data_IF_855807168842
#
_entry.id   IF_855807168842
#
_cell.length_a   1.000
_cell.length_b   1.000
_cell.length_c   1.000
_cell.angle_alpha   90.00
_cell.angle_beta   90.00
_cell.angle_gamma   90.00
#
_symmetry.space_group_name_H-M   'P 1'
#
loop_
_entity.id
_entity.type
_entity.pdbx_description
1 polymer ?
#
# COMPACT_ATOMS: atom_id res chain seq x y z
N UNK A 1 5.77 19.36 26.65
CA UNK A 1 6.26 18.21 26.72
C UNK A 1 5.22 17.36 26.05
N UNK A 2 5.34 17.60 24.63
CA UNK A 2 4.24 16.64 24.21
C UNK A 2 4.69 15.46 23.95
N UNK A 3 4.32 13.89 24.51
CA UNK A 3 4.91 12.61 24.42
C UNK A 3 4.95 12.27 23.07
N UNK A 4 6.41 12.67 23.03
CA UNK A 4 6.98 11.07 21.70
C UNK A 4 6.21 10.33 21.36
N UNK A 5 5.35 10.38 20.60
CA UNK A 5 4.89 9.23 19.83
C UNK A 5 5.87 8.02 19.81
N UNK A 6 5.79 6.93 20.63
CA UNK A 6 6.11 5.70 20.26
C UNK A 6 6.16 5.44 18.93
N UNK A 7 7.03 4.65 18.21
CA UNK A 7 6.67 4.59 16.42
C UNK A 7 5.15 3.38 16.87
N UNK A 8 3.77 4.24 16.69
CA UNK A 8 2.32 3.46 16.30
C UNK A 8 2.53 2.18 15.95
N UNK A 9 2.81 1.24 16.29
CA UNK A 9 2.40 -0.20 15.30
C UNK A 9 1.57 0.00 14.54
N UNK A 10 1.67 0.35 13.09
CA UNK A 10 0.53 -0.30 11.82
C UNK A 10 -0.09 -1.37 12.40
N UNK A 11 0.51 -2.49 12.66
CA UNK A 11 -0.18 -3.78 12.71
C UNK A 11 -1.42 -3.85 14.02
N UNK A 12 -0.85 -3.01 15.21
CA UNK A 12 -1.74 -3.30 16.56
C UNK A 12 -3.21 -2.63 15.88
N UNK A 13 -3.60 -1.30 14.66
CA UNK A 13 -4.90 -1.06 14.30
C UNK A 13 -5.05 -1.83 13.10
N UNK A 14 -4.95 -3.33 12.94
CA UNK A 14 -5.24 -4.28 12.20
C UNK A 14 -5.70 -5.10 12.79
N UNK A 15 -7.25 -5.27 12.54
CA UNK A 15 -8.33 -6.78 13.06
C UNK A 15 -7.07 -7.90 12.74
N UNK A 16 -7.10 -8.79 13.58
CA UNK A 16 -6.20 -10.19 13.89
C UNK A 16 -6.63 -11.04 12.73
N UNK A 17 -7.75 -11.16 12.25
CA UNK A 17 -8.03 -11.92 11.78
C UNK A 17 -7.79 -11.82 9.90
N UNK A 18 -7.17 -9.94 9.60
CA UNK A 18 -6.89 -9.95 8.53
C UNK A 18 -5.41 -10.83 8.55
N UNK A 19 -4.77 -11.15 9.75
CA UNK A 19 -3.33 -11.78 9.45
C UNK A 19 -2.57 -10.95 9.37
N UNK A 20 -0.85 -11.05 8.62
CA UNK A 20 -0.06 -9.70 8.84
C UNK A 20 0.51 -9.65 7.44
N UNK A 21 0.11 -10.25 6.61
CA UNK A 21 0.07 -10.04 4.95
C UNK A 21 -0.24 -9.12 4.12
N UNK A 22 0.26 -8.17 4.33
CA UNK A 22 -0.25 -6.99 4.35
C UNK A 22 0.11 -6.79 2.25
N UNK A 23 -0.86 -6.18 1.72
CA UNK A 23 -0.68 -6.42 0.59
C UNK A 23 -0.91 -5.25 -0.23
N UNK A 24 -1.54 -4.22 0.23
CA UNK A 24 -1.65 -3.19 -0.27
C UNK A 24 -2.39 -1.88 0.77
N UNK A 25 -2.58 -0.65 0.44
CA UNK A 25 -3.34 0.19 1.33
C UNK A 25 -3.86 1.00 0.58
N UNK A 26 -5.26 1.75 0.34
CA UNK A 26 -6.19 2.46 -0.58
C UNK A 26 -6.94 3.19 0.29
N UNK A 27 -6.48 4.95 0.00
CA UNK A 27 -7.27 5.89 1.00
C UNK A 27 -8.93 6.00 0.19
N UNK A 28 -10.06 6.05 0.45
CA UNK A 28 -11.56 5.84 0.64
C UNK A 28 -11.69 7.24 1.50
N UNK A 29 -11.45 8.06 0.62
CA UNK A 29 -11.65 9.67 1.79
C UNK A 29 -11.19 9.68 2.85
N UNK A 30 -11.97 9.44 4.15
CA UNK A 30 -11.02 9.57 5.71
C UNK A 30 -10.54 8.29 5.97
N UNK A 31 -10.94 7.44 5.39
CA UNK A 31 -10.14 5.81 5.98
C UNK A 31 -9.38 5.67 4.95
N UNK A 32 -8.38 4.20 5.65
CA UNK A 32 -7.39 3.77 4.57
C UNK A 32 -8.15 2.29 4.44
N UNK A 33 -8.18 1.51 3.38
CA UNK A 33 -8.29 0.39 3.35
C UNK A 33 -6.97 -0.44 3.35
N UNK A 34 -7.54 -1.69 4.15
CA UNK A 34 -6.15 -2.62 4.24
C UNK A 34 -6.17 -3.12 3.49
N UNK A 35 -5.46 -4.20 2.37
CA UNK A 35 -5.68 -4.92 1.98
C UNK A 35 -4.65 -6.23 1.87
N UNK A 36 -4.97 -7.00 2.45
CA UNK A 36 -4.24 -8.36 3.03
C UNK A 36 -4.35 -9.78 2.25
N UNK A 37 -3.78 -10.88 2.17
CA UNK A 37 -4.06 -11.72 2.00
C UNK A 37 -5.57 -12.69 1.85
N UNK A 38 -5.95 -12.66 3.12
CA UNK A 38 -7.17 -13.35 3.72
C UNK A 38 -8.21 -11.88 3.95
N UNK A 39 -7.95 -10.60 3.29
CA UNK A 39 -9.39 -10.07 2.79
C UNK A 39 -8.92 -8.69 3.40
N UNK A 40 -9.74 -7.75 3.80
CA UNK A 40 -10.27 -6.42 3.48
C UNK A 40 -10.39 -5.90 4.95
N UNK A 41 -9.99 -4.69 5.15
CA UNK A 41 -10.62 -4.24 6.33
C UNK A 41 -10.58 -2.22 6.38
N UNK A 42 -11.35 -1.72 6.96
CA UNK A 42 -11.19 -0.15 6.80
C UNK A 42 -11.03 0.46 8.28
N UNK A 43 -9.52 1.61 8.01
CA UNK A 43 -9.21 2.08 9.71
C UNK A 43 -9.67 3.13 9.52
N UNK A 44 -9.68 4.12 10.49
CA UNK A 44 -9.19 5.23 10.53
C UNK A 44 -8.12 6.29 10.60
N UNK A 45 -7.30 6.50 9.44
CA UNK A 45 -6.00 6.55 9.31
C UNK A 45 -5.57 7.16 8.08
N UNK A 46 -4.90 8.36 7.84
CA UNK A 46 -4.15 8.78 6.27
C UNK A 46 -2.91 7.89 6.24
N UNK A 47 -3.02 7.71 4.53
CA UNK A 47 -2.08 6.78 4.14
C UNK A 47 -0.41 7.09 4.35
N UNK A 48 -0.25 8.98 4.43
CA UNK A 48 1.23 8.96 4.51
C UNK A 48 1.67 8.88 6.44
N UNK A 49 0.02 8.11 7.47
CA UNK A 49 0.73 8.26 8.55
C UNK A 49 1.47 6.58 8.23
N UNK A 50 0.22 6.01 8.16
CA UNK A 50 0.63 4.38 7.50
C UNK A 50 1.81 3.80 6.90
N UNK A 51 2.00 5.12 6.22
CA UNK A 51 3.80 4.69 5.26
C UNK A 51 4.47 5.27 6.07
N UNK A 52 4.56 6.05 7.17
CA UNK A 52 5.67 6.47 8.08
C UNK A 52 5.79 5.07 9.08
N UNK A 53 4.63 4.43 9.61
CA UNK A 53 4.81 3.69 10.42
C UNK A 53 5.41 2.09 9.89
N UNK A 54 5.00 1.89 8.51
CA UNK A 54 5.18 0.27 8.15
C UNK A 54 6.79 1.00 7.72
N UNK A 55 7.61 2.17 7.90
CA UNK A 55 9.33 2.37 7.35
C UNK A 55 9.26 2.09 5.81
N UNK A 56 10.74 2.21 5.62
CA UNK A 56 11.40 2.10 4.40
C UNK A 56 11.58 0.92 4.32
N UNK A 57 11.17 0.65 2.54
CA UNK A 57 11.53 -0.94 2.07
C UNK A 57 10.07 -1.99 2.52
N UNK A 58 9.14 -1.86 2.94
CA UNK A 58 8.50 -2.28 3.77
C UNK A 58 7.61 -2.25 2.17
N UNK A 59 7.83 -1.37 1.20
CA UNK A 59 6.50 -1.12 0.31
C UNK A 59 6.90 0.34 -0.68
N UNK A 60 6.18 0.42 -1.59
CA UNK A 60 5.72 1.70 -2.46
C UNK A 60 4.76 2.64 -2.35
N UNK A 61 4.61 3.90 -2.62
CA UNK A 61 3.51 4.43 -2.84
C UNK A 61 3.80 4.20 -4.63
N UNK A 62 2.78 3.96 -4.63
CA UNK A 62 2.15 3.98 -6.42
C UNK A 62 1.00 4.66 -6.99
N UNK A 63 0.26 5.45 -5.91
CA UNK A 63 -0.69 7.08 -6.28
C UNK A 63 -0.84 7.17 -4.97
N UNK A 64 -1.53 8.76 -5.00
CA UNK A 64 -1.86 9.52 -4.16
C UNK A 64 -2.32 8.82 -3.00
N UNK A 65 -3.37 7.98 -3.73
CA UNK A 65 -4.13 7.28 -2.49
C UNK A 65 -3.92 5.71 -2.70
N UNK A 66 -2.99 4.95 -3.06
CA UNK A 66 -2.35 3.92 -2.96
C UNK A 66 -0.64 3.87 -2.26
N UNK A 67 -0.86 2.91 -1.66
CA UNK A 67 0.70 1.91 -1.42
C UNK A 67 0.68 0.73 -1.51
N UNK A 68 1.73 0.03 -2.09
CA UNK A 68 1.86 -1.26 -2.24
C UNK A 68 2.59 -1.95 -1.03
N UNK A 69 2.82 -3.37 -0.92
CA UNK A 69 3.78 -3.89 -0.46
C UNK A 69 4.88 -4.53 -1.06
N UNK A 70 6.11 -4.47 -0.36
CA UNK A 70 7.07 -5.22 -1.29
C UNK A 70 6.30 -6.88 -1.22
N UNK A 71 6.96 -7.09 -2.50
CA UNK A 71 6.50 -9.29 -2.73
C UNK A 71 4.60 -9.18 -3.00
N UNK A 72 4.40 -8.38 -2.99
CA UNK A 72 2.80 -8.22 -2.89
C UNK A 72 2.71 -7.84 -4.90
N UNK A 73 3.28 -7.50 -5.53
CA UNK A 73 3.17 -7.36 -6.85
C UNK A 73 3.37 -8.87 -7.97
N UNK A 74 2.22 -9.51 -8.50
CA UNK A 74 2.78 -10.64 -8.84
C UNK A 74 2.97 -10.06 -10.44
N UNK A 75 2.68 -8.94 -11.55
CA UNK A 75 2.96 -8.60 -12.42
C UNK A 75 2.50 -6.91 -12.69
N UNK A 76 2.53 -6.32 -13.49
CA UNK A 76 2.34 -5.13 -14.11
C UNK A 76 0.98 -5.24 -15.39
N UNK A 77 0.13 -4.66 -15.77
CA UNK A 77 -0.40 -4.73 -17.02
C UNK A 77 -0.05 -3.12 -17.42
N UNK A 78 -0.02 -2.55 -18.68
CA UNK A 78 0.11 -1.29 -19.37
C UNK A 78 -1.13 -0.97 -20.96
N UNK A 79 -1.81 -0.45 -20.07
CA UNK A 79 -2.95 -0.05 -21.56
C UNK A 79 -3.03 1.22 -22.06
N UNK A 80 -2.27 1.64 -23.12
CA UNK A 80 -2.07 2.36 -23.74
C UNK A 80 -0.76 3.50 -22.88
N UNK A 81 -1.38 4.42 -22.02
CA UNK A 81 -0.97 5.23 -21.26
C UNK A 81 -1.07 5.11 -19.43
N UNK A 82 -1.71 4.06 -19.10
CA UNK A 82 -2.48 3.55 -18.40
C UNK A 82 -1.51 2.42 -17.47
N UNK A 83 -1.28 2.92 -16.52
CA UNK A 83 -0.26 1.62 -15.52
C UNK A 83 -0.84 1.08 -14.81
N UNK A 84 -0.82 -0.16 -13.90
CA UNK A 84 -1.88 -0.70 -13.54
C UNK A 84 -1.17 -1.62 -12.67
N UNK A 85 -0.62 -1.99 -11.62
CA UNK A 85 0.14 -3.38 -10.96
C UNK A 85 -0.89 -4.48 -10.66
N UNK A 86 -0.72 -5.80 -10.77
CA UNK A 86 -1.72 -7.02 -10.25
C UNK A 86 -1.16 -7.46 -9.47
N UNK A 87 -1.68 -7.72 -8.55
CA UNK A 87 -0.94 -8.12 -6.89
C UNK A 87 -1.28 -9.59 -6.95
N UNK A 88 -0.54 -10.12 -5.56
CA UNK A 88 -0.73 -11.90 -5.80
C UNK A 88 -2.19 -12.17 -5.21
N UNK A 89 -3.50 -11.58 -5.07
CA UNK A 89 -4.75 -11.45 -4.56
C UNK A 89 -5.49 -11.20 -5.42
N UNK A 90 -4.84 -10.48 -6.94
CA UNK A 90 -5.68 -10.45 -8.25
C UNK A 90 -6.03 -9.47 -8.11
N UNK A 91 -6.15 -8.34 -7.31
CA UNK A 91 -6.05 -6.42 -7.05
C UNK A 91 -5.22 -5.79 -7.95
N UNK A 92 -6.32 -5.18 -8.20
CA UNK A 92 -5.97 -4.05 -9.74
C UNK A 92 -5.10 -3.10 -8.95
N UNK A 93 -3.81 -2.69 -8.78
CA UNK A 93 -3.74 -0.84 -8.37
C UNK A 93 -3.45 -0.30 -9.22
N UNK A 94 -4.50 1.08 -9.47
CA UNK A 94 -3.70 2.53 -10.51
C UNK A 94 -2.07 2.68 -10.27
N UNK A 95 -1.50 2.74 -11.24
CA UNK A 95 0.12 3.99 -10.70
C UNK A 95 -0.16 4.83 -11.47
N UNK A 96 0.18 6.17 -10.74
CA UNK A 96 -0.07 7.71 -11.46
C UNK A 96 1.56 8.18 -12.23
N UNK A 97 1.27 9.55 -13.05
CA UNK A 97 2.74 9.30 -13.52
C UNK A 97 3.41 9.77 -13.01
N UNK A 98 3.84 10.79 -11.62
CA UNK A 98 4.34 10.64 -10.54
C UNK A 98 5.20 9.45 -10.38
N UNK A 99 4.49 8.58 -10.13
CA UNK A 99 5.41 7.37 -9.13
C UNK A 99 5.44 6.50 -9.96
N UNK A 100 5.60 6.57 -11.39
CA UNK A 100 5.85 5.59 -12.19
C UNK A 100 7.56 5.24 -12.40
N UNK A 101 8.26 6.55 -12.11
CA UNK A 101 9.96 6.13 -12.29
C UNK A 101 10.30 5.10 -10.72
N UNK A 102 9.51 5.54 -9.82
CA UNK A 102 10.07 4.79 -8.29
C UNK A 102 9.51 3.27 -8.44
N UNK A 103 8.04 3.37 -9.45
CA UNK A 103 8.15 1.38 -9.35
C UNK A 103 8.56 0.74 -10.51
N UNK A 104 9.25 1.70 -11.58
CA UNK A 104 10.18 1.32 -12.37
C UNK A 104 11.65 0.82 -11.83
N UNK A 105 12.20 1.80 -10.79
CA UNK A 105 13.19 1.65 -10.41
C UNK A 105 12.91 0.45 -9.38
N UNK A 106 12.18 0.21 -8.67
CA UNK A 106 11.60 -0.94 -8.06
C UNK A 106 11.89 -2.69 -8.95
N UNK A 107 11.54 -2.44 -10.05
CA UNK A 107 11.10 -3.52 -11.19
C UNK A 107 10.46 -4.44 -11.06
N UNK A 108 9.32 -3.16 -10.58
CA UNK A 108 7.55 -4.35 -10.62
C UNK A 108 7.17 -3.91 -12.24
N UNK A 109 8.22 -3.02 -13.02
CA UNK A 109 7.56 -2.62 -14.33
C UNK A 109 8.27 -3.74 -15.55
N UNK A 110 7.49 -4.52 -16.53
CA UNK A 110 8.77 -5.18 -16.93
C UNK A 110 9.27 -4.12 -18.11
#
# INVERSE_FOLDING_TARGET
TEPAAEPANFFRRIPPALGRDLLALEMEDHYLRIHTAIGSDLILLRLRDAIAELGEGAGLQVHRSWWVAQGAVQGANRDGAKLTLVLRNGLEVPVSKTWREAVKTAGWLP
#
